data_IF_201061574353
#
_entry.id   IF_201061574353
#
_cell.length_a   1.000
_cell.length_b   1.000
_cell.length_c   1.000
_cell.angle_alpha   90.00
_cell.angle_beta   90.00
_cell.angle_gamma   90.00
#
_symmetry.space_group_name_H-M   'P 1'
#
loop_
_entity.id
_entity.type
_entity.pdbx_description
1 polymer ?
#
# COMPACT_ATOMS: atom_id res chain seq x y z
N UNK A 1 2.36 -16.89 5.80
CA UNK A 1 2.98 -15.74 6.64
C UNK A 1 2.02 -14.56 6.72
N UNK A 2 2.01 -14.11 7.93
CA UNK A 2 1.47 -12.82 7.81
C UNK A 2 2.42 -11.54 7.76
N UNK A 3 2.36 -10.53 7.15
CA UNK A 3 3.12 -9.34 6.43
C UNK A 3 2.35 -7.96 6.35
N UNK A 4 2.59 -6.76 7.02
CA UNK A 4 2.46 -6.02 7.53
C UNK A 4 3.02 -4.57 6.37
N UNK A 5 2.59 -4.04 5.67
CA UNK A 5 2.75 -3.14 4.59
C UNK A 5 2.45 -1.85 4.77
N UNK A 6 3.37 -0.91 5.21
CA UNK A 6 2.69 0.56 5.73
C UNK A 6 3.32 1.70 4.57
N UNK A 7 2.83 1.93 3.85
CA UNK A 7 2.49 3.00 3.03
C UNK A 7 2.09 4.75 3.42
N UNK A 8 3.45 5.69 2.95
CA UNK A 8 3.45 7.29 3.94
C UNK A 8 2.03 7.76 2.73
N UNK A 9 2.02 9.13 2.84
CA UNK A 9 1.58 9.87 2.57
C UNK A 9 1.55 10.08 0.92
N UNK A 10 3.48 10.54 0.72
CA UNK A 10 3.60 10.33 -0.76
C UNK A 10 3.14 9.13 -1.67
N UNK A 11 3.35 8.39 -0.89
CA UNK A 11 2.87 6.81 -1.57
C UNK A 11 1.65 6.86 -2.05
N UNK A 12 0.58 7.31 -1.79
CA UNK A 12 -0.46 7.35 -1.88
C UNK A 12 -1.08 8.79 -2.21
N UNK A 13 -0.02 9.63 -2.91
CA UNK A 13 -0.53 11.23 -3.19
C UNK A 13 -1.35 11.40 -4.59
N UNK A 14 -1.98 10.27 -5.04
CA UNK A 14 -2.91 10.18 -6.27
C UNK A 14 -3.28 8.92 -6.52
N UNK A 15 -4.28 8.93 -7.27
CA UNK A 15 -5.14 7.44 -8.64
C UNK A 15 -3.69 6.94 -8.96
N UNK A 16 -2.92 7.13 -9.69
CA UNK A 16 -1.86 6.41 -9.71
C UNK A 16 -0.69 5.89 -8.80
N UNK A 17 -0.37 6.39 -8.33
CA UNK A 17 0.51 6.19 -6.91
C UNK A 17 -0.53 5.14 -5.88
N UNK A 18 -1.46 5.67 -6.17
CA UNK A 18 -2.38 3.99 -5.06
C UNK A 18 -2.75 3.15 -6.12
N UNK A 19 -2.46 2.69 -7.43
CA UNK A 19 -2.58 1.60 -8.44
C UNK A 19 -1.15 1.47 -8.08
N UNK A 20 -0.46 1.39 -8.27
CA UNK A 20 0.99 1.49 -7.84
C UNK A 20 0.83 0.56 -6.54
N UNK A 21 0.84 1.14 -5.36
CA UNK A 21 0.39 0.53 -3.90
C UNK A 21 -0.32 -0.84 -4.48
N UNK A 22 -1.07 -0.83 -4.66
CA UNK A 22 -2.28 -2.12 -5.66
C UNK A 22 -1.70 -2.96 -5.83
N UNK A 23 -0.67 -2.68 -6.46
CA UNK A 23 0.11 -4.24 -7.66
C UNK A 23 1.33 -4.40 -6.38
N UNK A 24 1.73 -3.76 -5.85
CA UNK A 24 2.64 -4.15 -4.62
C UNK A 24 2.06 -4.84 -3.68
N UNK A 25 0.88 -4.65 -3.08
CA UNK A 25 -0.09 -5.74 -2.35
C UNK A 25 -0.63 -7.15 -2.91
N UNK A 26 -1.03 -6.98 -4.09
CA UNK A 26 -1.00 -8.12 -5.18
C UNK A 26 0.19 -9.01 -5.05
N UNK A 27 1.27 -8.50 -5.71
CA UNK A 27 2.35 -9.41 -5.54
C UNK A 27 2.78 -10.33 -4.37
N UNK A 28 2.49 -9.32 -3.06
CA UNK A 28 3.01 -9.80 -2.00
C UNK A 28 1.92 -10.96 -1.55
N UNK A 29 0.27 -10.58 -2.03
CA UNK A 29 -0.81 -12.02 -1.69
C UNK A 29 -0.12 -13.20 -2.48
N UNK A 30 0.26 -13.09 -3.94
CA UNK A 30 0.60 -13.71 -4.56
C UNK A 30 1.64 -15.01 -4.39
N UNK A 31 2.88 -14.38 -3.57
CA UNK A 31 3.52 -15.18 -2.99
C UNK A 31 3.19 -15.99 -1.53
N UNK A 32 2.02 -16.24 -1.22
CA UNK A 32 0.86 -17.24 -0.59
C UNK A 32 1.03 -16.11 1.29
N UNK A 33 1.47 -14.83 1.07
CA UNK A 33 0.99 -14.06 2.64
C UNK A 33 -0.19 -13.77 2.28
N UNK A 34 -0.19 -13.58 3.79
CA UNK A 34 -1.50 -12.50 4.52
C UNK A 34 -1.16 -11.13 4.86
N UNK A 35 -1.66 -10.40 4.31
CA UNK A 35 -1.22 -8.84 4.04
C UNK A 35 -2.65 -8.28 4.51
N UNK A 36 -1.74 -7.58 5.65
CA UNK A 36 -2.36 -6.05 6.39
C UNK A 36 -1.62 -5.42 6.12
N UNK A 37 -2.35 -3.79 5.67
CA UNK A 37 -2.15 -2.63 5.02
C UNK A 37 -2.77 -1.63 5.89
N UNK A 38 -1.57 -0.80 6.05
CA UNK A 38 -1.66 0.74 6.53
C UNK A 38 -1.83 1.52 6.13
N UNK A 39 -2.30 2.80 6.02
CA UNK A 39 -1.93 3.55 4.46
C UNK A 39 -2.45 5.16 5.53
N UNK A 40 -1.18 6.33 5.32
CA UNK A 40 -2.22 7.44 5.70
C UNK A 40 -2.54 8.28 4.97
N UNK A 41 -2.86 9.70 5.39
CA UNK A 41 -3.90 10.35 4.31
C UNK A 41 -3.14 10.37 2.94
N UNK A 42 -3.45 11.14 2.01
CA UNK A 42 -2.98 11.39 0.85
C UNK A 42 -2.19 12.46 0.94
N UNK A 43 -1.14 12.34 0.39
CA UNK A 43 -0.12 13.54 0.43
C UNK A 43 -0.57 15.00 0.61
N UNK A 44 0.23 15.57 1.54
CA UNK A 44 -0.45 17.21 2.44
C UNK A 44 -1.45 17.33 2.62
N UNK A 45 -2.60 16.31 2.75
CA UNK A 45 -3.75 16.62 3.64
C UNK A 45 -3.43 16.99 5.26
N UNK A 46 -2.54 17.15 5.72
CA UNK A 46 -2.35 16.56 7.11
C UNK A 46 -1.74 18.17 7.56
#
# INVERSE_FOLDING_TARGET
MRVVKKFGGSSVADAASIKRVAQRIIDTKEQGNDVVVIVSAMGDTT
#
